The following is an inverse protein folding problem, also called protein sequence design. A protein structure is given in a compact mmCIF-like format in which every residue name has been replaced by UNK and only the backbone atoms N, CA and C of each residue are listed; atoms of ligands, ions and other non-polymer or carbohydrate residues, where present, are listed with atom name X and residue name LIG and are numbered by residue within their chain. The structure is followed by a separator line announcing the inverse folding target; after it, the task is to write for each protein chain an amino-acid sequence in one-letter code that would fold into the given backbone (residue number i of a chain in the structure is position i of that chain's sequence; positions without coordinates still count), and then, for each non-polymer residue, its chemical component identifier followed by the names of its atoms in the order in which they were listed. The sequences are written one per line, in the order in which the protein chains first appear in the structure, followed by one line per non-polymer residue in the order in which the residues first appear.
data_IF_749100111714
#
_entry.id   IF_749100111714
#
_cell.length_a   1.000
_cell.length_b   1.000
_cell.length_c   1.000
_cell.angle_alpha   90.00
_cell.angle_beta   90.00
_cell.angle_gamma   90.00
#
_symmetry.space_group_name_H-M   'P 1'
#
loop_
_entity.id
_entity.type
_entity.pdbx_description
1 polymer ?
#
# COMPACT_ATOMS: atom_id res chain seq x y z
N UNK A 1 33.30 24.47 2.60
CA UNK A 1 31.60 24.34 3.23
C UNK A 1 32.69 23.70 4.86
N UNK A 2 31.93 23.84 5.66
CA UNK A 2 32.65 23.20 6.79
C UNK A 2 31.67 21.97 7.10
N UNK A 3 32.02 20.98 7.69
CA UNK A 3 31.36 19.82 8.18
C UNK A 3 29.91 20.41 8.71
N UNK A 4 29.64 21.21 9.79
CA UNK A 4 28.67 21.81 10.27
C UNK A 4 27.68 22.31 9.50
N UNK A 5 28.21 23.28 8.47
CA UNK A 5 27.61 23.28 7.24
C UNK A 5 26.09 22.12 6.76
N UNK A 6 27.05 21.19 6.95
CA UNK A 6 26.55 20.09 5.42
C UNK A 6 25.85 19.30 6.57
N UNK A 7 25.97 19.08 8.06
CA UNK A 7 25.42 18.15 8.78
C UNK A 7 23.64 19.07 9.19
N UNK A 8 23.83 20.75 8.69
CA UNK A 8 22.58 21.47 8.97
C UNK A 8 21.63 21.42 8.03
N UNK A 9 22.78 20.98 6.73
CA UNK A 9 21.80 21.33 5.51
C UNK A 9 20.86 19.76 5.14
N UNK A 10 21.93 18.74 5.62
CA UNK A 10 20.97 17.52 5.53
C UNK A 10 19.89 17.23 7.01
N UNK A 11 20.28 17.81 7.78
CA UNK A 11 19.23 18.05 8.65
C UNK A 11 17.92 18.70 7.88
N UNK A 12 17.81 19.83 7.73
CA UNK A 12 17.04 20.68 7.18
C UNK A 12 16.24 20.21 6.20
N UNK A 13 17.22 19.34 4.91
CA UNK A 13 16.17 18.45 4.30
C UNK A 13 15.81 17.45 4.72
N UNK A 14 15.92 16.44 5.34
CA UNK A 14 15.21 15.75 6.41
C UNK A 14 13.60 16.13 7.01
N UNK A 15 13.99 17.04 7.17
CA UNK A 15 13.02 17.73 8.05
C UNK A 15 11.70 17.97 6.71
N UNK A 16 12.29 18.91 5.90
CA UNK A 16 11.46 19.27 4.90
C UNK A 16 10.79 17.83 4.65
N UNK A 17 11.33 16.94 4.16
CA UNK A 17 11.10 15.68 3.63
C UNK A 17 9.73 15.01 4.76
N UNK A 18 10.29 14.99 5.60
CA UNK A 18 8.97 14.64 6.94
C UNK A 18 7.96 15.82 6.76
N UNK A 19 7.78 17.26 6.79
CA UNK A 19 7.23 17.84 6.27
C UNK A 19 5.63 17.26 5.24
N UNK A 20 6.54 17.17 4.03
CA UNK A 20 5.89 16.69 3.23
C UNK A 20 5.18 14.88 2.93
N UNK A 21 5.87 14.71 3.98
CA UNK A 21 4.93 13.13 3.40
C UNK A 21 3.93 12.90 4.51
N UNK A 22 4.31 14.25 5.72
CA UNK A 22 2.79 14.18 6.67
C UNK A 22 1.62 14.96 5.96
N UNK A 23 1.83 16.02 5.13
CA UNK A 23 0.88 16.59 4.46
C UNK A 23 0.34 16.13 3.31
N UNK A 24 1.27 14.84 2.52
CA UNK A 24 0.48 14.12 1.63
C UNK A 24 -0.33 13.08 2.13
N UNK A 25 0.25 12.65 3.39
CA UNK A 25 -0.94 11.68 3.91
C UNK A 25 -2.00 12.44 4.39
N UNK A 26 -2.11 13.64 5.22
CA UNK A 26 -3.35 13.98 5.14
C UNK A 26 -3.85 14.74 3.88
N UNK A 27 -3.46 15.07 2.79
CA UNK A 27 -4.13 14.94 1.60
C UNK A 27 -4.93 13.57 1.24
N UNK A 28 -4.21 12.57 1.05
CA UNK A 28 -4.70 11.27 0.06
C UNK A 28 -5.91 10.92 1.85
N UNK A 29 -5.54 11.37 2.63
CA UNK A 29 -6.37 10.57 4.07
C UNK A 29 -8.02 11.47 3.49
N UNK A 30 -7.77 13.05 3.49
CA UNK A 30 -8.60 13.81 2.83
C UNK A 30 -9.58 13.25 1.63
N UNK A 31 -8.98 12.68 0.57
CA UNK A 31 -9.58 12.45 -0.59
C UNK A 31 -10.24 11.16 -0.30
N UNK A 32 -9.84 10.49 0.83
CA UNK A 32 -9.96 8.99 0.93
C UNK A 32 -11.58 8.73 1.44
N UNK A 33 -11.28 10.36 2.20
CA UNK A 33 -12.62 10.92 3.10
C UNK A 33 -14.05 10.88 2.36
N UNK A 34 -13.41 11.91 1.44
CA UNK A 34 -14.46 12.40 0.27
C UNK A 34 -15.19 11.27 -0.80
N UNK A 35 -14.68 10.43 -0.69
CA UNK A 35 -15.22 8.67 -1.21
C UNK A 35 -14.94 8.53 -2.44
N UNK A 36 -15.69 7.39 -3.01
CA UNK A 36 -14.66 6.74 -3.85
C UNK A 36 -14.68 7.61 -5.67
N UNK A 37 -14.94 8.54 -5.85
CA UNK A 37 -14.78 9.86 -7.12
C UNK A 37 -13.47 9.68 -7.23
N UNK A 38 -12.56 10.42 -6.09
CA UNK A 38 -10.95 10.34 -5.97
C UNK A 38 -10.19 9.20 -6.81
N UNK A 39 -10.63 8.28 -7.04
CA UNK A 39 -9.49 6.96 -7.55
C UNK A 39 -8.11 7.78 -7.71
N UNK A 40 -8.40 8.19 -8.97
CA UNK A 40 -6.99 8.62 -9.73
C UNK A 40 -6.40 9.95 -8.96
N UNK A 41 -6.97 11.01 -8.32
CA UNK A 41 -5.94 11.48 -7.50
C UNK A 41 -5.69 10.95 -6.31
N UNK A 42 -6.21 10.37 -5.45
CA UNK A 42 -5.44 9.22 -4.42
C UNK A 42 -4.16 8.80 -4.99
N UNK A 43 -4.26 7.59 -6.13
CA UNK A 43 -3.19 6.91 -6.65
C UNK A 43 -2.13 7.70 -7.41
N UNK A 44 -2.40 9.47 -7.93
CA UNK A 44 -1.30 10.18 -8.13
C UNK A 44 -0.63 10.77 -6.83
N UNK A 45 -1.06 10.96 -5.79
CA UNK A 45 -0.46 11.60 -4.58
C UNK A 45 -0.01 10.93 -4.24
N UNK A 46 -0.31 9.61 -4.00
CA UNK A 46 0.19 7.88 -3.37
C UNK A 46 1.64 7.74 -4.23
N UNK A 47 1.59 8.10 -5.52
CA UNK A 47 2.90 8.00 -6.58
C UNK A 47 3.61 9.04 -5.85
N UNK A 48 3.49 10.25 -5.50
CA UNK A 48 4.02 11.73 -4.88
C UNK A 48 4.49 10.92 -3.72
N UNK A 49 3.83 10.29 -2.82
CA UNK A 49 4.53 10.30 -1.81
C UNK A 49 5.30 9.18 -1.56
N UNK A 50 5.44 8.08 -2.52
CA UNK A 50 6.59 7.09 -2.46
C UNK A 50 7.48 7.48 -2.96
N UNK A 51 7.50 8.66 -3.81
CA UNK A 51 8.96 9.33 -4.57
C UNK A 51 9.58 10.36 -3.61
N UNK A 52 8.64 11.29 -2.91
CA UNK A 52 8.98 11.45 -1.58
C UNK A 52 9.29 10.82 -0.16
N UNK A 53 9.13 9.49 0.07
CA UNK A 53 9.29 8.44 0.60
C UNK A 53 10.62 8.21 0.29
N UNK A 54 11.00 7.68 -0.92
CA UNK A 54 12.36 7.18 -0.82
C UNK A 54 13.60 8.23 -1.10
N UNK A 55 13.06 9.44 -1.20
CA UNK A 55 14.19 11.15 -1.15
C UNK A 55 14.44 10.85 0.24
N UNK A 56 13.32 10.88 0.84
CA UNK A 56 13.40 10.84 2.87
C UNK A 56 14.49 10.00 3.27
N UNK A 57 13.78 8.72 2.69
CA UNK A 57 15.25 7.79 3.18
C UNK A 57 16.73 7.75 2.39
N UNK A 58 16.94 8.15 1.80
CA UNK A 58 18.55 8.83 1.17
C UNK A 58 18.87 9.72 2.18
N UNK A 59 17.84 10.69 2.49
CA UNK A 59 18.39 11.95 3.10
C UNK A 59 18.81 11.07 3.94
N UNK A 60 17.90 10.59 4.79
CA UNK A 60 17.86 9.90 6.76
C UNK A 60 19.15 9.33 6.08
N UNK A 61 19.73 8.00 6.02
CA UNK A 61 20.72 7.79 6.06
C UNK A 61 21.48 8.04 5.86
N UNK A 62 22.07 9.53 4.33
CA UNK A 62 23.20 10.06 4.61
C UNK A 62 23.43 10.87 6.25
N UNK A 63 21.99 11.22 6.82
CA UNK A 63 22.46 12.15 8.09
C UNK A 63 22.79 11.29 9.12
N UNK A 64 22.55 9.32 9.04
CA UNK A 64 22.79 9.05 9.97
C UNK A 64 24.65 8.70 9.85
N UNK A 65 24.89 8.99 8.41
CA UNK A 65 26.55 8.49 8.26
C UNK A 65 27.63 9.57 8.73
N UNK A 66 26.84 11.27 9.05
CA UNK A 66 27.92 12.41 9.43
C UNK A 66 27.27 12.14 10.52
N UNK A 67 26.27 12.41 11.42
CA UNK A 67 26.18 12.33 12.58
C UNK A 67 26.79 12.00 13.51
N UNK A 68 27.95 12.65 14.65
CA UNK A 68 28.58 11.43 15.15
C UNK A 68 27.92 11.75 16.82
N UNK A 69 27.03 12.07 17.02
CA UNK A 69 26.50 11.78 18.60
C UNK A 69 25.52 10.51 18.33
N UNK A 70 25.99 9.85 19.12
CA UNK A 70 24.93 8.71 18.99
C UNK A 70 23.77 8.71 19.66
N UNK A 71 23.34 10.03 20.46
CA UNK A 71 21.92 10.32 21.15
C UNK A 71 21.24 10.93 19.92
N UNK A 72 21.63 11.95 19.04
CA UNK A 72 20.72 11.99 17.57
C UNK A 72 20.61 10.45 16.65
N UNK A 73 21.55 10.05 16.51
CA UNK A 73 20.73 8.90 15.83
C UNK A 73 20.28 8.07 16.25
N UNK A 74 20.31 8.08 17.42
CA UNK A 74 19.64 6.97 18.17
C UNK A 74 17.63 8.12 17.83
N UNK A 75 17.89 9.59 18.50
CA UNK A 75 16.32 10.08 17.92
C UNK A 75 16.15 10.26 16.45
N UNK A 76 17.09 10.17 15.64
CA UNK A 76 16.68 10.16 14.12
C UNK A 76 16.12 8.55 13.40
N UNK A 77 16.89 7.70 14.35
CA UNK A 77 16.08 6.17 14.05
C UNK A 77 14.55 5.67 14.69
N UNK A 78 14.26 6.72 15.60
CA UNK A 78 13.20 6.42 16.23
C UNK A 78 11.96 6.89 15.29
N UNK A 79 12.22 8.51 14.38
CA UNK A 79 11.52 8.97 13.72
C UNK A 79 11.08 8.23 12.51
N UNK A 80 12.55 7.06 12.13
CA UNK A 80 12.24 6.91 10.86
C UNK A 80 11.71 5.58 10.74
N UNK A 81 11.17 4.68 12.33
CA UNK A 81 10.60 3.58 12.20
C UNK A 81 8.82 4.45 12.76
N UNK A 82 9.12 5.85 13.19
CA UNK A 82 7.50 6.16 13.04
C UNK A 82 6.92 6.62 11.49
N UNK A 83 7.71 7.24 10.63
CA UNK A 83 7.17 7.42 9.56
C UNK A 83 7.03 6.14 8.78
N UNK A 84 7.76 5.33 8.64
CA UNK A 84 7.63 3.88 8.27
C UNK A 84 6.31 3.21 8.71
N UNK A 85 6.31 3.37 9.98
CA UNK A 85 5.15 2.72 10.74
C UNK A 85 3.95 3.42 9.88
N UNK A 86 3.75 5.10 9.69
CA UNK A 86 2.87 6.00 9.04
C UNK A 86 2.71 5.40 7.35
N UNK A 87 3.63 5.10 6.86
CA UNK A 87 4.01 4.73 5.32
C UNK A 87 2.94 3.27 5.61
N UNK A 88 3.42 2.20 6.17
CA UNK A 88 2.63 1.08 6.23
C UNK A 88 1.35 0.87 6.25
N UNK A 89 0.82 1.70 7.77
CA UNK A 89 -0.67 2.23 7.29
C UNK A 89 -0.85 2.68 6.09
N UNK A 90 -0.71 4.33 5.80
CA UNK A 90 -1.32 4.40 4.90
C UNK A 90 -1.46 3.57 3.55
N UNK A 91 -0.02 2.60 3.20
CA UNK A 91 -0.51 1.72 2.27
C UNK A 91 -1.74 0.45 2.29
N UNK A 92 -1.46 0.17 3.47
CA UNK A 92 -2.60 -1.03 4.28
C UNK A 92 -3.98 0.08 3.30
N UNK A 93 -4.34 1.36 4.05
CA UNK A 93 -5.98 2.27 3.65
C UNK A 93 -5.95 2.33 2.19
N UNK A 94 -5.21 2.78 1.72
CA UNK A 94 -5.64 2.49 -0.13
C UNK A 94 -5.47 1.65 -0.56
N UNK A 95 -4.92 0.62 -0.30
CA UNK A 95 -5.08 -0.50 -0.78
C UNK A 95 -6.11 -1.30 -0.18
N UNK A 96 -6.47 -1.24 0.90
CA UNK A 96 -8.00 -1.84 1.16
C UNK A 96 -8.98 -1.19 0.26
N UNK A 97 -9.13 0.46 0.39
CA UNK A 97 -10.04 1.38 -0.14
C UNK A 97 -10.28 0.94 -1.65
N UNK A 98 -9.13 0.93 -2.76
CA UNK A 98 -9.16 1.05 -3.72
C UNK A 98 -9.60 -0.88 -4.09
N UNK A 99 -9.72 -1.51 -3.54
CA UNK A 99 -10.33 -3.14 -3.40
C UNK A 99 -12.05 -3.00 -2.76
N UNK A 100 -12.40 -2.17 -2.23
CA UNK A 100 -13.78 -2.20 -1.99
C UNK A 100 -14.57 -2.28 -2.94
N UNK A 101 -15.34 -3.22 -2.63
CA UNK A 101 -16.52 -3.82 -4.40
C UNK A 101 -17.07 -2.44 -4.18
N UNK A 102 -17.91 -1.68 -5.07
CA UNK A 102 -18.77 -0.72 -5.05
C UNK A 102 -20.39 -1.67 -4.96
N UNK A 103 -20.44 -2.20 -3.59
CA UNK A 103 -21.54 -2.43 -3.01
C UNK A 103 -22.74 -1.71 -2.86
N UNK A 104 -23.01 -0.35 -3.09
CA UNK A 104 -24.24 0.07 -2.87
C UNK A 104 -23.95 1.11 -4.65
N UNK A 105 -24.76 0.12 -5.63
CA UNK A 105 -24.90 0.55 -6.69
C UNK A 105 -25.74 -0.68 -7.43
N UNK A 106 -27.00 -0.75 -7.41
CA UNK A 106 -28.23 -2.29 -7.40
C UNK A 106 -27.63 -2.52 -9.42
N UNK A 107 -27.83 -3.82 -9.31
CA UNK A 107 -28.16 -4.91 -10.42
C UNK A 107 -27.05 -6.06 -11.40
N UNK A 108 -27.19 -6.40 -10.75
CA UNK A 108 -27.40 -8.13 -11.84
C UNK A 108 -26.11 -8.39 -12.51
N UNK A 109 -25.18 -9.01 -12.23
CA UNK A 109 -24.08 -8.94 -12.97
C UNK A 109 -23.09 -10.15 -12.27
N UNK A 110 -22.94 -11.55 -12.57
CA UNK A 110 -22.01 -12.28 -12.30
C UNK A 110 -21.13 -12.51 -13.68
N UNK A 111 -20.17 -12.38 -12.62
CA UNK A 111 -18.51 -12.38 -13.44
C UNK A 111 -17.74 -13.13 -12.59
N UNK A 112 -17.21 -14.25 -12.71
CA UNK A 112 -15.95 -15.50 -12.14
C UNK A 112 -14.99 -14.54 -12.59
N UNK A 113 -14.34 -14.79 -11.13
CA UNK A 113 -12.82 -15.09 -11.11
C UNK A 113 -12.37 -15.70 -11.93
N UNK A 114 -11.83 -16.03 -13.23
CA UNK A 114 -10.52 -16.86 -13.34
C UNK A 114 -9.18 -16.77 -12.52
N UNK A 115 -8.74 -17.36 -12.10
CA UNK A 115 -7.52 -17.70 -12.04
C UNK A 115 -7.23 -19.21 -12.36
N UNK A 116 -5.74 -18.68 -13.10
CA UNK A 116 -4.54 -19.86 -13.26
C UNK A 116 -5.19 -21.44 -13.64
N UNK A 117 -4.69 -21.27 -15.51
CA UNK A 117 -4.07 -23.04 -15.53
C UNK A 117 -3.73 -24.11 -15.07
N UNK A 118 -4.55 -24.95 -15.26
CA UNK A 118 -3.82 -26.00 -16.46
C UNK A 118 -4.02 -27.12 -16.34
N UNK A 119 -4.84 -27.81 -17.51
CA UNK A 119 -5.39 -29.44 -17.67
C UNK A 119 -5.95 -29.97 -18.54
N UNK A 120 -5.75 -30.02 -19.95
CA UNK A 120 -6.25 -31.18 -20.38
C UNK A 120 -8.11 -31.32 -20.84
N UNK A 121 -8.55 -31.47 -21.68
CA UNK A 121 -9.41 -32.69 -22.60
C UNK A 121 -10.59 -32.34 -22.70
N UNK A 122 -11.29 -31.60 -23.76
CA UNK A 122 -12.56 -31.64 -24.21
C UNK A 122 -13.68 -33.26 -24.17
N UNK A 123 -14.64 -33.09 -23.37
CA UNK A 123 -15.54 -34.25 -23.17
C UNK A 123 -16.91 -33.44 -23.18
N UNK A 124 -17.84 -34.01 -24.41
CA UNK A 124 -19.15 -32.59 -24.14
C UNK A 124 -20.14 -33.68 -23.28
N UNK A 125 -21.58 -33.23 -23.05
CA UNK A 125 -22.41 -32.70 -22.30
C UNK A 125 -23.04 -33.89 -21.93
N UNK A 126 -24.14 -34.44 -21.02
CA UNK A 126 -24.74 -35.70 -20.90
C UNK A 126 -24.14 -36.53 -19.72
N UNK A 127 -24.93 -36.21 -18.70
CA UNK A 127 -25.58 -37.37 -17.54
C UNK A 127 -26.06 -36.88 -15.92
N UNK A 128 -27.31 -36.10 -16.58
CA UNK A 128 -28.23 -35.51 -14.51
C UNK A 128 -28.54 -37.26 -14.73
N UNK A 129 -28.29 -38.58 -14.91
CA UNK A 129 -29.08 -39.82 -14.54
C UNK A 129 -27.79 -40.96 -13.86
N UNK A 130 -27.27 -40.47 -13.20
CA UNK A 130 -26.52 -41.99 -12.42
C UNK A 130 -26.31 -41.85 -11.07
N UNK A 131 -26.73 -41.04 -10.33
CA UNK A 131 -26.99 -40.73 -9.07
C UNK A 131 -27.94 -42.11 -8.01
N UNK A 132 -28.82 -42.58 -8.71
CA UNK A 132 -30.16 -43.37 -7.89
C UNK A 132 -29.71 -44.86 -7.83
N UNK A 133 -28.82 -45.20 -8.39
CA UNK A 133 -28.53 -46.39 -8.28
C UNK A 133 -26.99 -47.43 -6.68
N UNK A 134 -26.47 -46.46 -6.13
CA UNK A 134 -25.53 -46.71 -5.51
C UNK A 134 -26.11 -46.91 -3.82
N UNK A 135 -27.32 -46.69 -3.74
CA UNK A 135 -27.79 -46.82 -2.17
C UNK A 135 -28.31 -48.13 -1.81
N UNK A 136 -28.60 -48.89 -2.95
CA UNK A 136 -29.44 -50.24 -2.75
C UNK A 136 -28.72 -52.05 -2.28
N UNK A 137 -27.02 -51.81 -2.18
CA UNK A 137 -26.49 -52.93 -2.15
C UNK A 137 -25.92 -52.82 -0.48
N UNK A 138 -26.14 -52.18 0.26
CA UNK A 138 -25.65 -52.08 1.82
C UNK A 138 -27.03 -53.24 2.68
N UNK A 139 -26.87 -54.66 2.85
CA UNK A 139 -27.17 -55.11 3.23
C UNK A 139 -26.72 -56.84 3.26
#
# INVERSE_FOLDING_TARGET
MSLLDDINTIFKSRLEYINSLLRLQEDIQGLIDAGPGNVGQVMSKKDVYDKTWCEFVTVHEEYLEIVTAEDEKRRASLTYKEQMAKKVQLDGVVASWCKKPRLYGSGKGRSQISSLTSGTSSASALSKKREKMALAQLK
#
